data_IF_438581334401
#
_entry.id   IF_438581334401
#
_cell.length_a   1.000
_cell.length_b   1.000
_cell.length_c   1.000
_cell.angle_alpha   90.00
_cell.angle_beta   90.00
_cell.angle_gamma   90.00
#
_symmetry.space_group_name_H-M   'P 1'
#
loop_
_entity.id
_entity.type
_entity.pdbx_description
1 polymer ?
#
# COMPACT_ATOMS: atom_id res chain seq x y z
N UNK A 1 -62.11 14.85 13.26
CA UNK A 1 -62.56 13.40 12.53
C UNK A 1 -61.25 12.52 11.77
N UNK A 2 -61.01 11.51 12.79
CA UNK A 2 -60.32 10.58 12.07
C UNK A 2 -61.35 9.70 11.75
N UNK A 3 -61.04 8.46 10.71
CA UNK A 3 -61.28 7.18 10.44
C UNK A 3 -60.18 6.09 10.33
N UNK A 4 -60.34 5.29 11.49
CA UNK A 4 -59.64 3.65 11.21
C UNK A 4 -60.05 3.44 9.82
N UNK A 5 -59.15 2.39 9.47
CA UNK A 5 -59.12 1.02 9.67
C UNK A 5 -57.60 0.27 9.37
N UNK A 6 -57.45 -0.65 10.09
CA UNK A 6 -56.20 -1.94 10.54
C UNK A 6 -57.02 -2.77 9.16
N UNK A 7 -56.04 -3.66 8.61
CA UNK A 7 -56.18 -4.83 7.70
C UNK A 7 -55.10 -5.91 8.87
N UNK A 8 -55.35 -7.03 9.34
CA UNK A 8 -55.09 -7.83 10.18
C UNK A 8 -55.26 -9.42 8.92
N UNK A 9 -53.96 -10.00 9.24
CA UNK A 9 -54.33 -11.77 9.30
C UNK A 9 -54.20 -12.37 7.85
N UNK A 10 -53.20 -13.08 7.92
CA UNK A 10 -53.34 -14.58 8.57
C UNK A 10 -51.92 -15.64 7.78
N UNK A 11 -51.29 -16.23 8.52
CA UNK A 11 -50.41 -17.43 8.52
C UNK A 11 -51.02 -18.45 8.44
N UNK A 12 -50.52 -19.27 7.28
CA UNK A 12 -51.23 -20.87 7.20
C UNK A 12 -49.98 -21.67 6.92
N UNK A 13 -49.41 -22.43 7.49
CA UNK A 13 -48.89 -24.21 7.73
C UNK A 13 -48.20 -24.38 6.61
N UNK A 14 -46.78 -24.93 6.94
CA UNK A 14 -46.37 -26.24 8.12
C UNK A 14 -46.27 -27.19 7.22
N UNK A 15 -45.28 -27.99 6.98
CA UNK A 15 -44.76 -29.35 6.67
C UNK A 15 -44.51 -29.27 5.33
N UNK A 16 -43.58 -30.31 4.90
CA UNK A 16 -42.97 -31.49 5.18
C UNK A 16 -41.56 -31.64 5.38
N UNK A 17 -40.79 -32.15 6.59
CA UNK A 17 -39.47 -32.51 6.17
C UNK A 17 -40.00 -34.30 6.08
N UNK A 18 -38.88 -34.81 5.28
CA UNK A 18 -38.26 -36.32 5.48
C UNK A 18 -37.93 -36.91 4.32
N UNK A 19 -36.90 -37.63 4.35
CA UNK A 19 -36.84 -38.76 4.35
C UNK A 19 -35.24 -39.37 4.41
N UNK A 20 -34.61 -39.36 5.51
CA UNK A 20 -33.51 -40.89 6.38
C UNK A 20 -33.74 -41.76 5.13
N UNK A 21 -32.68 -42.25 4.70
CA UNK A 21 -32.64 -43.97 3.93
C UNK A 21 -31.03 -44.63 4.99
N UNK A 22 -31.26 -45.16 5.49
CA UNK A 22 -29.80 -45.96 5.97
C UNK A 22 -30.25 -47.45 5.58
N UNK A 23 -29.45 -48.25 4.76
CA UNK A 23 -29.22 -49.39 4.48
C UNK A 23 -27.70 -50.22 4.52
N UNK A 24 -28.03 -51.33 5.19
CA UNK A 24 -27.01 -51.72 5.48
C UNK A 24 -25.94 -53.20 4.49
N UNK A 25 -24.77 -52.90 4.71
CA UNK A 25 -23.98 -54.50 5.12
C UNK A 25 -24.51 -55.33 4.42
N UNK A 26 -23.25 -55.87 3.24
CA UNK A 26 -23.25 -57.56 2.43
C UNK A 26 -21.61 -57.75 2.44
N UNK A 27 -21.10 -58.54 3.33
CA UNK A 27 -19.93 -58.99 3.54
C UNK A 27 -19.41 -60.07 2.34
N UNK A 28 -18.17 -60.11 1.43
CA UNK A 28 -17.80 -61.39 0.54
C UNK A 28 -15.89 -61.01 0.62
N UNK A 29 -16.16 -62.23 1.61
CA UNK A 29 -14.94 -62.65 1.71
C UNK A 29 -14.09 -63.98 0.32
N UNK A 30 -13.10 -63.27 0.01
CA UNK A 30 -12.89 -64.21 -1.44
C UNK A 30 -11.26 -64.07 -0.74
N UNK A 31 -11.28 -65.33 -0.24
CA UNK A 31 -9.70 -66.00 -0.25
C UNK A 31 -8.71 -66.50 -1.43
N UNK A 32 -7.17 -65.47 -1.57
CA UNK A 32 -6.43 -65.96 -2.47
C UNK A 32 -5.19 -66.14 -1.74
N UNK A 33 -4.30 -67.28 -2.10
CA UNK A 33 -2.98 -67.13 -1.47
C UNK A 33 -2.03 -66.16 -1.95
N UNK A 34 -1.22 -66.63 -1.03
CA UNK A 34 0.50 -66.04 -0.87
C UNK A 34 0.73 -65.67 -2.41
N UNK A 35 1.40 -64.56 -2.74
CA UNK A 35 2.98 -64.33 -3.15
C UNK A 35 3.83 -63.23 -2.11
N UNK A 36 5.07 -63.86 -1.77
CA UNK A 36 5.80 -63.10 -0.82
C UNK A 36 6.73 -62.00 -1.74
N UNK A 37 5.91 -61.09 -1.66
CA UNK A 37 6.97 -59.76 -2.33
C UNK A 37 7.46 -58.92 -1.18
N UNK A 38 8.80 -58.97 -1.97
CA UNK A 38 9.33 -57.74 -0.82
C UNK A 38 9.00 -56.50 -0.53
N UNK A 39 8.67 -55.68 0.61
CA UNK A 39 8.76 -54.53 1.03
C UNK A 39 9.49 -53.93 0.36
N UNK A 40 8.98 -52.71 -0.53
CA UNK A 40 9.33 -51.19 -1.29
C UNK A 40 9.19 -50.46 -0.74
N UNK A 41 10.01 -49.38 -0.13
CA UNK A 41 9.73 -48.00 1.11
C UNK A 41 8.29 -47.27 -0.17
N UNK A 42 7.70 -47.29 1.55
CA UNK A 42 6.44 -46.37 0.96
C UNK A 42 7.33 -45.13 0.50
N UNK A 43 6.43 -44.46 -0.77
CA UNK A 43 6.93 -43.12 -0.83
C UNK A 43 5.62 -42.40 -0.22
N UNK A 44 6.25 -41.71 1.02
CA UNK A 44 5.66 -40.86 1.64
C UNK A 44 5.07 -39.86 0.66
N UNK A 45 3.38 -39.41 0.43
CA UNK A 45 3.03 -38.32 0.15
C UNK A 45 3.42 -37.09 0.38
N UNK A 46 4.17 -36.86 0.56
CA UNK A 46 4.45 -35.39 0.68
C UNK A 46 2.76 -34.52 0.45
N UNK A 47 2.26 -34.40 1.86
CA UNK A 47 1.55 -33.34 2.21
C UNK A 47 2.30 -31.92 2.22
N UNK A 48 2.49 -31.71 0.78
CA UNK A 48 3.12 -29.81 0.68
C UNK A 48 2.25 -29.23 1.12
N UNK A 49 2.82 -29.02 2.76
CA UNK A 49 2.22 -27.76 3.68
C UNK A 49 2.93 -26.89 2.66
N UNK A 50 1.72 -26.06 1.93
CA UNK A 50 2.37 -25.04 1.54
C UNK A 50 2.29 -23.94 2.61
N UNK A 51 3.73 -23.77 3.46
CA UNK A 51 3.86 -22.52 4.16
C UNK A 51 3.83 -21.24 3.16
N UNK A 52 2.80 -21.23 2.65
CA UNK A 52 2.22 -19.62 2.66
C UNK A 52 3.21 -19.03 3.66
N UNK A 53 4.23 -18.76 3.19
CA UNK A 53 4.64 -17.71 3.88
C UNK A 53 4.91 -15.98 3.14
N UNK A 54 3.68 -15.97 2.86
CA UNK A 54 3.13 -14.29 2.59
C UNK A 54 3.45 -13.32 3.77
N UNK A 55 4.53 -13.00 4.28
CA UNK A 55 5.55 -12.46 5.20
C UNK A 55 5.32 -11.29 4.25
N UNK A 56 4.12 -10.40 4.06
CA UNK A 56 4.20 -9.08 3.49
C UNK A 56 4.99 -8.45 4.71
N UNK A 57 6.20 -8.01 4.51
CA UNK A 57 6.20 -6.89 5.62
C UNK A 57 5.30 -6.12 5.98
N UNK A 58 4.29 -6.09 7.01
CA UNK A 58 3.38 -5.29 7.33
C UNK A 58 4.60 -4.03 7.00
N UNK A 59 4.76 -3.03 6.37
CA UNK A 59 5.31 -2.02 6.40
C UNK A 59 4.83 -1.30 6.97
N UNK A 60 4.84 -0.74 8.63
CA UNK A 60 4.48 -0.50 9.34
C UNK A 60 4.52 1.68 9.27
N UNK A 61 3.71 1.89 8.90
CA UNK A 61 3.65 3.63 8.27
C UNK A 61 3.98 3.86 10.13
N UNK A 62 4.64 4.91 9.93
CA UNK A 62 5.70 5.59 11.64
C UNK A 62 5.48 6.61 11.37
N UNK A 63 5.30 7.78 12.02
CA UNK A 63 5.14 9.32 11.98
C UNK A 63 6.68 9.40 12.96
N UNK A 64 7.24 10.85 12.66
CA UNK A 64 8.54 11.27 12.68
C UNK A 64 8.47 11.72 14.52
N UNK A 65 7.16 11.62 15.54
CA UNK A 65 7.13 11.78 16.68
C UNK A 65 7.03 10.29 17.20
N UNK A 66 6.45 9.09 16.72
CA UNK A 66 6.82 8.03 17.37
C UNK A 66 8.12 7.21 17.31
N UNK A 67 9.03 8.09 16.23
CA UNK A 67 10.22 7.44 15.99
C UNK A 67 10.91 8.11 17.19
N UNK A 68 10.78 9.68 17.70
CA UNK A 68 11.63 10.31 18.80
C UNK A 68 11.37 9.84 19.87
N UNK A 69 9.94 9.80 20.11
CA UNK A 69 9.53 9.68 21.30
C UNK A 69 9.68 7.95 22.36
N UNK A 70 9.84 7.27 21.00
CA UNK A 70 9.95 5.33 21.03
C UNK A 70 10.84 4.91 20.25
N UNK A 71 12.08 5.17 20.18
CA UNK A 71 13.41 5.13 19.36
C UNK A 71 13.20 3.59 19.98
N UNK A 72 13.45 3.18 20.78
CA UNK A 72 13.74 1.92 21.35
C UNK A 72 12.56 0.49 20.84
N UNK A 73 11.43 0.86 20.57
CA UNK A 73 10.33 0.64 20.02
C UNK A 73 10.86 -0.20 18.48
N UNK A 74 11.27 0.75 17.57
CA UNK A 74 12.14 0.84 16.60
C UNK A 74 13.01 0.42 15.42
N UNK A 75 14.41 0.48 16.79
CA UNK A 75 15.50 0.45 16.53
C UNK A 75 15.65 -0.89 15.76
N UNK A 76 16.27 -0.98 14.71
CA UNK A 76 16.39 -2.16 13.68
C UNK A 76 15.01 -2.28 13.15
N UNK A 77 14.12 -1.63 13.16
CA UNK A 77 12.93 -2.23 12.18
C UNK A 77 13.12 -1.77 11.30
N UNK A 78 12.35 -1.57 9.61
CA UNK A 78 12.24 -1.76 8.74
C UNK A 78 10.53 -0.37 9.05
N UNK A 79 10.60 0.73 8.59
CA UNK A 79 9.20 1.62 8.52
C UNK A 79 9.35 2.63 7.54
N UNK A 80 8.04 2.90 7.17
CA UNK A 80 7.82 3.93 6.32
C UNK A 80 7.11 5.10 6.90
N UNK A 81 8.25 6.04 6.69
CA UNK A 81 7.58 7.60 6.93
C UNK A 81 6.76 9.13 5.69
N UNK A 82 5.75 9.22 6.07
CA UNK A 82 5.26 10.06 5.05
C UNK A 82 5.40 11.50 5.38
N UNK A 83 6.49 12.37 5.25
CA UNK A 83 6.80 14.09 5.71
C UNK A 83 7.22 14.72 4.55
N UNK A 84 6.87 15.90 5.29
CA UNK A 84 7.82 16.66 4.00
C UNK A 84 9.40 16.96 4.59
N UNK A 85 10.08 17.23 3.41
CA UNK A 85 11.79 17.43 3.83
C UNK A 85 12.14 19.15 4.47
N UNK A 86 12.63 19.06 5.50
CA UNK A 86 12.53 20.61 6.19
C UNK A 86 13.93 20.74 5.59
N UNK A 87 14.98 20.53 6.01
CA UNK A 87 16.03 20.62 5.59
C UNK A 87 16.99 19.62 4.71
N UNK A 88 17.63 20.21 3.18
CA UNK A 88 18.96 18.81 2.90
C UNK A 88 20.24 19.16 3.38
N UNK A 89 20.48 18.64 4.57
CA UNK A 89 21.68 18.53 5.47
C UNK A 89 23.12 17.49 4.58
N UNK A 90 22.98 17.38 3.17
CA UNK A 90 24.35 17.03 2.60
C UNK A 90 23.93 16.19 1.67
N UNK A 91 24.60 15.89 0.73
CA UNK A 91 24.44 15.18 -0.71
C UNK A 91 23.75 13.86 -0.41
N UNK A 92 23.01 13.24 0.60
CA UNK A 92 22.82 11.96 0.48
C UNK A 92 21.86 11.99 1.16
N UNK A 93 21.57 13.09 2.34
CA UNK A 93 21.00 13.24 3.84
C UNK A 93 20.36 14.83 4.13
N UNK A 94 18.89 13.88 4.51
CA UNK A 94 18.02 15.26 4.85
C UNK A 94 17.34 15.60 6.33
N UNK A 95 16.70 15.70 6.10
CA UNK A 95 15.23 15.68 7.40
C UNK A 95 14.38 15.80 7.43
N UNK A 96 13.54 15.19 8.10
CA UNK A 96 12.21 15.12 8.18
C UNK A 96 11.52 15.85 9.34
N UNK A 97 10.14 16.79 9.07
CA UNK A 97 9.90 17.74 10.13
C UNK A 97 8.37 17.31 10.21
N UNK A 98 7.73 16.90 11.46
CA UNK A 98 6.42 16.81 11.33
C UNK A 98 5.48 18.42 11.36
N UNK A 99 4.54 18.38 10.65
CA UNK A 99 3.96 19.27 10.36
C UNK A 99 3.20 20.28 11.43
N UNK A 100 3.47 20.08 12.95
CA UNK A 100 3.05 20.09 14.15
C UNK A 100 3.79 21.96 14.02
N UNK A 101 2.94 22.86 14.24
CA UNK A 101 3.18 24.44 14.16
C UNK A 101 3.69 24.82 15.15
N UNK A 102 5.26 24.07 16.04
CA UNK A 102 6.04 24.83 16.67
C UNK A 102 6.88 24.13 17.26
N UNK A 103 8.16 23.73 15.81
CA UNK A 103 9.43 23.43 15.97
C UNK A 103 9.53 21.78 16.23
N UNK A 104 9.48 21.25 15.05
CA UNK A 104 8.56 19.88 15.16
C UNK A 104 10.35 18.96 15.23
N UNK A 105 10.17 18.08 16.14
CA UNK A 105 11.30 17.14 16.52
C UNK A 105 11.45 16.44 14.70
N UNK A 106 13.12 16.54 14.57
CA UNK A 106 13.05 16.42 13.31
C UNK A 106 14.16 14.73 13.27
N UNK A 107 14.20 13.91 12.29
CA UNK A 107 14.50 12.68 12.15
C UNK A 107 15.67 12.89 10.52
N UNK A 108 17.06 12.81 11.12
CA UNK A 108 17.92 12.54 10.19
C UNK A 108 17.44 11.39 8.79
N UNK A 109 17.36 11.82 7.50
CA UNK A 109 17.70 10.60 6.87
C UNK A 109 18.54 10.37 5.84
N UNK A 110 19.01 9.02 5.95
CA UNK A 110 20.87 8.63 5.16
C UNK A 110 20.17 8.02 4.08
N UNK A 111 20.09 8.55 2.61
CA UNK A 111 19.92 7.81 1.44
C UNK A 111 21.03 6.76 1.06
N UNK A 112 20.91 5.64 1.63
CA UNK A 112 22.15 4.47 1.49
C UNK A 112 22.01 3.67 -0.17
N UNK A 113 20.67 4.26 -0.90
CA UNK A 113 20.09 3.99 -2.22
C UNK A 113 21.21 4.09 -3.28
N UNK A 114 22.14 4.76 -2.96
CA UNK A 114 23.16 5.57 -3.92
C UNK A 114 22.22 6.27 -5.30
N UNK A 115 21.02 6.32 -5.08
CA UNK A 115 20.21 6.80 -6.22
C UNK A 115 19.73 8.47 -5.74
N UNK A 116 20.52 9.44 -6.27
CA UNK A 116 19.62 10.88 -6.45
C UNK A 116 18.31 11.16 -6.19
N UNK A 117 17.88 11.99 -5.38
CA UNK A 117 17.02 12.30 -4.92
C UNK A 117 16.50 13.88 -5.87
N UNK A 118 16.00 13.43 -7.09
CA UNK A 118 15.26 14.86 -7.63
C UNK A 118 13.82 15.44 -6.74
N UNK A 119 14.32 16.47 -6.39
CA UNK A 119 13.69 17.05 -5.08
C UNK A 119 13.14 17.70 -6.20
N UNK A 120 11.63 17.81 -6.37
CA UNK A 120 11.21 18.81 -7.22
C UNK A 120 11.01 20.31 -6.65
N UNK A 121 10.52 20.84 -5.63
CA UNK A 121 10.65 22.24 -4.56
C UNK A 121 11.80 22.11 -3.67
N UNK A 122 12.77 20.83 -3.41
CA UNK A 122 14.09 21.21 -2.55
C UNK A 122 13.62 20.89 -1.52
N UNK A 123 13.53 21.53 -0.17
CA UNK A 123 12.44 21.53 1.21
C UNK A 123 11.47 21.94 0.88
N UNK A 124 10.67 21.69 1.80
CA UNK A 124 8.80 21.59 1.91
C UNK A 124 8.56 20.19 0.80
N UNK A 125 9.43 19.61 0.23
CA UNK A 125 8.84 18.60 -0.80
C UNK A 125 8.15 17.39 -0.17
N UNK A 126 6.97 17.14 -0.41
CA UNK A 126 6.37 15.83 0.29
C UNK A 126 7.49 14.29 -0.06
N UNK A 127 7.49 13.57 0.41
CA UNK A 127 8.33 12.65 0.26
C UNK A 127 7.74 11.00 1.04
N UNK A 128 8.14 9.90 0.79
CA UNK A 128 7.55 8.65 1.70
C UNK A 128 9.02 7.99 1.68
N UNK A 129 9.09 7.71 3.22
CA UNK A 129 10.95 7.02 2.73
C UNK A 129 10.57 5.81 3.59
N UNK A 130 11.32 5.02 2.96
CA UNK A 130 11.02 3.24 3.19
C UNK A 130 12.10 2.86 3.69
N UNK A 131 12.48 2.59 5.25
CA UNK A 131 14.23 2.33 5.33
C UNK A 131 14.25 1.76 6.67
N UNK A 132 15.38 1.40 7.36
CA UNK A 132 15.86 0.93 8.82
C UNK A 132 15.71 1.96 9.48
N UNK A 133 15.31 1.86 10.83
CA UNK A 133 15.42 2.99 11.66
C UNK A 133 16.83 2.33 12.59
N UNK A 134 18.15 3.47 12.84
CA UNK A 134 18.99 3.01 13.93
C UNK A 134 19.68 4.37 14.74
N UNK A 135 20.29 3.81 15.56
CA UNK A 135 20.92 5.47 15.91
C UNK A 135 22.31 6.01 15.41
N UNK A 136 21.85 7.28 15.00
CA UNK A 136 23.00 7.53 14.43
C UNK A 136 24.66 7.75 15.31
N UNK A 137 25.49 7.19 14.74
CA UNK A 137 27.08 7.03 15.09
C UNK A 137 27.92 7.47 14.16
N UNK A 138 27.93 8.53 13.66
CA UNK A 138 28.46 9.22 12.90
C UNK A 138 29.96 8.20 12.28
N UNK A 139 30.83 7.47 13.22
CA UNK A 139 32.11 6.99 13.19
C UNK A 139 31.54 5.48 12.40
N UNK A 140 30.25 4.96 12.82
CA UNK A 140 30.16 3.59 12.38
C UNK A 140 29.10 3.88 11.07
N UNK A 141 28.49 4.99 10.41
CA UNK A 141 27.93 5.12 9.37
C UNK A 141 28.58 5.56 8.48
N UNK A 142 30.04 6.34 8.77
CA UNK A 142 31.00 6.50 7.78
C UNK A 142 31.49 5.47 7.21
N UNK A 143 32.17 4.57 8.53
CA UNK A 143 32.68 3.40 7.98
C UNK A 143 31.25 2.08 7.47
N UNK A 144 30.06 2.11 7.62
CA UNK A 144 29.32 0.99 7.20
C UNK A 144 29.41 1.23 5.38
N UNK A 145 28.86 2.63 5.05
CA UNK A 145 28.38 2.91 4.03
C UNK A 145 29.57 3.98 3.42
N UNK A 146 30.71 4.00 3.94
CA UNK A 146 31.63 4.85 3.08
C UNK A 146 31.26 6.27 2.94
N UNK A 147 31.05 7.10 3.75
CA UNK A 147 30.44 7.91 3.46
C UNK A 147 30.90 9.30 4.40
N UNK A 148 31.14 10.40 4.35
CA UNK A 148 32.34 11.60 4.72
C UNK A 148 31.00 12.64 5.28
N UNK A 149 30.82 12.78 6.86
CA UNK A 149 30.23 13.83 7.13
C UNK A 149 30.65 14.62 8.07
N UNK A 150 30.39 15.52 7.85
CA UNK A 150 31.12 16.80 8.61
C UNK A 150 30.67 17.36 9.55
N UNK A 151 31.76 17.01 10.61
CA UNK A 151 31.43 17.40 12.03
C UNK A 151 30.72 18.34 12.88
N UNK A 152 30.73 19.49 11.95
CA UNK A 152 30.13 20.78 12.22
C UNK A 152 28.80 21.12 11.77
N UNK A 153 28.40 19.83 10.69
CA UNK A 153 26.58 19.99 10.77
C UNK A 153 25.87 18.65 11.28
N UNK A 154 26.86 17.06 11.26
CA UNK A 154 26.21 15.98 11.81
C UNK A 154 26.30 15.88 13.10
N UNK A 155 27.35 16.81 13.98
CA UNK A 155 27.38 16.29 15.27
C UNK A 155 26.25 16.61 16.17
N UNK A 156 25.16 17.38 15.22
CA UNK A 156 24.04 17.64 16.71
C UNK A 156 23.06 16.14 16.13
N UNK A 157 23.03 15.39 15.40
CA UNK A 157 22.97 14.15 15.11
C UNK A 157 22.94 13.05 15.82
N UNK A 158 24.17 13.04 16.42
CA UNK A 158 24.83 11.62 17.29
C UNK A 158 24.08 11.50 18.37
N UNK A 159 23.99 10.33 18.32
CA UNK A 159 22.94 9.59 19.14
C UNK A 159 21.43 9.93 19.39
N UNK A 160 21.09 10.51 17.92
CA UNK A 160 19.65 10.40 18.01
C UNK A 160 18.93 9.66 16.65
N UNK A 161 17.89 9.37 16.64
CA UNK A 161 17.15 8.50 16.07
C UNK A 161 17.70 8.95 14.09
N UNK A 162 17.77 7.85 13.09
CA UNK A 162 18.20 8.55 11.94
C UNK A 162 17.57 7.09 11.27
N UNK A 163 16.88 7.25 9.74
CA UNK A 163 16.41 6.13 9.08
C UNK A 163 17.10 6.36 7.88
N UNK A 164 18.00 5.12 7.90
CA UNK A 164 18.71 4.70 6.60
C UNK A 164 18.05 3.73 5.52
N UNK A 165 17.54 5.49 4.70
CA UNK A 165 16.78 4.78 3.33
C UNK A 165 16.89 3.65 2.26
N UNK A 166 16.24 3.15 2.47
CA UNK A 166 16.43 1.50 1.22
C UNK A 166 15.67 2.59 -0.39
N UNK A 167 14.05 3.27 0.13
CA UNK A 167 14.19 3.76 -0.96
C UNK A 167 13.70 5.14 -0.61
N UNK A 168 12.94 6.13 -1.44
CA UNK A 168 12.55 7.72 -1.17
C UNK A 168 11.53 7.71 -2.45
N UNK A 169 10.48 8.17 -1.89
CA UNK A 169 9.30 8.71 -3.53
C UNK A 169 8.90 9.76 -3.22
N UNK A 170 8.77 10.55 -4.53
CA UNK A 170 7.88 11.88 -4.29
C UNK A 170 6.72 11.19 -3.44
N UNK A 171 5.90 12.18 -2.83
CA UNK A 171 4.61 11.80 -2.40
C UNK A 171 3.67 12.98 -2.22
N UNK A 172 3.50 13.25 -3.22
CA UNK A 172 2.15 14.55 -3.70
C UNK A 172 0.79 13.88 -3.16
N UNK A 173 -0.12 14.81 -2.59
CA UNK A 173 -1.30 15.10 -2.59
C UNK A 173 -2.21 14.57 -3.78
N UNK A 174 -3.18 14.41 -3.64
CA UNK A 174 -4.48 14.01 -5.35
C UNK A 174 -4.18 15.39 -5.71
N UNK A 175 -4.21 16.55 -4.95
CA UNK A 175 -4.69 18.12 -5.13
C UNK A 175 -3.23 18.42 -6.14
N UNK A 176 -1.49 17.97 -5.36
CA UNK A 176 -0.97 18.76 -5.70
C UNK A 176 -0.53 18.26 -7.41
N UNK A 177 -1.11 16.75 -7.63
CA UNK A 177 -1.25 15.80 -8.57
C UNK A 177 -1.86 16.81 -10.09
N UNK A 178 -2.94 17.04 -9.56
CA UNK A 178 -3.95 17.86 -10.20
C UNK A 178 -3.95 18.80 -10.90
N UNK A 179 -2.98 19.97 -9.69
CA UNK A 179 -2.47 20.92 -10.27
C UNK A 179 -1.77 21.46 -10.93
N UNK A 180 -0.52 20.17 -10.95
CA UNK A 180 0.75 20.28 -11.50
C UNK A 180 0.97 18.71 -12.12
N UNK A 181 0.71 17.99 -12.87
CA UNK A 181 0.69 16.80 -13.16
C UNK A 181 1.97 16.68 -13.95
N UNK A 182 2.62 17.38 -14.71
CA UNK A 182 3.97 17.77 -15.45
C UNK A 182 5.22 17.03 -15.00
N UNK A 183 4.77 17.91 -13.70
CA UNK A 183 6.58 17.22 -12.85
C UNK A 183 6.36 16.41 -12.09
N UNK A 184 5.16 15.09 -12.26
CA UNK A 184 4.82 13.75 -11.62
C UNK A 184 4.97 12.39 -12.98
N UNK A 185 4.95 13.20 -13.61
CA UNK A 185 4.68 12.09 -15.21
C UNK A 185 5.79 11.50 -15.62
N UNK A 186 5.32 9.72 -15.39
CA UNK A 186 6.28 9.45 -15.93
C UNK A 186 7.23 8.87 -14.34
N UNK A 187 7.25 9.48 -13.37
CA UNK A 187 8.19 9.00 -12.07
C UNK A 187 6.97 8.35 -11.23
N UNK A 188 7.94 7.55 -10.73
CA UNK A 188 7.54 6.83 -9.52
C UNK A 188 7.19 7.35 -8.28
N UNK A 189 5.84 7.12 -8.12
CA UNK A 189 5.51 8.35 -6.57
C UNK A 189 4.35 7.46 -5.64
N UNK A 190 4.69 7.83 -4.69
CA UNK A 190 3.36 7.41 -3.53
C UNK A 190 2.17 8.68 -3.74
N UNK A 191 1.14 8.07 -3.51
CA UNK A 191 -0.20 9.19 -3.57
C UNK A 191 -0.62 8.22 -2.43
N UNK A 192 -1.18 9.12 -1.12
CA UNK A 192 -1.60 9.04 -0.02
C UNK A 192 -3.29 9.82 -0.17
N UNK A 193 -4.53 9.27 -0.59
CA UNK A 193 -5.94 9.91 -0.44
C UNK A 193 -6.75 9.03 0.28
N UNK A 194 -8.27 9.06 0.06
CA UNK A 194 -9.07 8.66 0.48
C UNK A 194 -9.69 7.87 -0.67
N UNK A 195 -10.08 6.75 -0.73
CA UNK A 195 -11.10 6.36 -1.94
C UNK A 195 -12.43 6.50 -1.97
N UNK A 196 -12.64 7.16 -3.31
CA UNK A 196 -13.33 7.76 -3.58
C UNK A 196 -14.50 6.63 -4.55
N UNK A 197 -14.78 7.04 -5.67
CA UNK A 197 -15.73 5.77 -6.82
C UNK A 197 -15.23 4.71 -6.99
N UNK A 198 -15.64 3.17 -6.48
CA UNK A 198 -14.99 2.01 -7.11
C UNK A 198 -15.86 2.15 -8.46
N UNK A 199 -15.07 2.04 -9.85
CA UNK A 199 -15.99 2.02 -10.55
C UNK A 199 -15.55 0.37 -11.33
N UNK A 200 -14.75 -0.51 -10.50
CA UNK A 200 -14.91 -1.59 -11.22
C UNK A 200 -13.30 -2.39 -10.13
N UNK A 201 -12.94 -3.50 -9.81
CA UNK A 201 -12.51 -4.18 -9.32
C UNK A 201 -10.67 -3.64 -9.61
N UNK A 202 -10.40 -3.09 -10.60
CA UNK A 202 -9.13 -2.08 -10.79
C UNK A 202 -9.14 -1.16 -11.08
N UNK A 203 -10.40 -0.30 -10.84
CA UNK A 203 -10.37 1.17 -11.27
C UNK A 203 -11.13 1.81 -9.98
N UNK A 204 -10.40 2.40 -9.34
CA UNK A 204 -10.95 3.52 -8.51
C UNK A 204 -10.65 5.03 -8.60
N UNK A 205 -11.56 5.61 -7.86
CA UNK A 205 -10.57 7.48 -7.87
C UNK A 205 -10.33 7.45 -6.39
N UNK A 206 -9.20 8.32 -6.01
CA UNK A 206 -8.62 8.68 -4.83
C UNK A 206 -8.94 10.34 -4.92
N UNK A 207 -9.20 10.49 -3.86
CA UNK A 207 -9.36 12.41 -3.38
C UNK A 207 -8.57 12.41 -2.28
N UNK A 208 -8.00 13.94 -2.14
CA UNK A 208 -7.50 14.27 -0.85
C UNK A 208 -8.35 14.79 0.10
N UNK A 209 -7.66 14.37 1.22
CA UNK A 209 -8.78 13.99 2.30
C UNK A 209 -9.13 15.97 2.77
N UNK A 210 -9.23 16.80 2.23
CA UNK A 210 -9.44 18.52 2.42
C UNK A 210 -11.01 18.17 1.94
N UNK A 211 -11.55 19.35 3.19
CA UNK A 211 -12.87 20.12 3.53
C UNK A 211 -13.52 20.14 2.34
N UNK A 212 -13.05 20.59 1.24
CA UNK A 212 -13.37 21.49 -0.18
C UNK A 212 -13.44 20.42 -1.23
N UNK A 213 -13.17 19.34 -1.26
CA UNK A 213 -12.92 18.24 -2.32
C UNK A 213 -11.71 18.56 -3.77
N UNK A 214 -11.07 18.05 -3.46
CA UNK A 214 -9.76 18.27 -4.38
C UNK A 214 -10.46 17.60 -5.85
N UNK A 215 -9.49 17.96 -6.81
CA UNK A 215 -9.77 16.80 -8.03
C UNK A 215 -9.74 15.34 -7.99
N UNK A 216 -10.36 14.46 -8.11
CA UNK A 216 -10.53 12.82 -8.08
C UNK A 216 -9.12 12.43 -9.15
N UNK A 217 -8.58 11.67 -8.37
CA UNK A 217 -7.35 10.90 -9.25
C UNK A 217 -8.00 9.73 -10.42
N UNK A 218 -7.84 9.30 -11.14
CA UNK A 218 -8.50 8.33 -11.69
C UNK A 218 -7.29 6.89 -11.46
N UNK A 219 -7.10 6.02 -10.65
CA UNK A 219 -6.35 4.57 -10.22
C UNK A 219 -6.73 3.57 -10.92
N UNK A 220 -5.76 2.85 -12.18
CA UNK A 220 -6.12 1.53 -12.31
C UNK A 220 -4.60 0.97 -11.89
N UNK A 221 -5.29 -0.46 -11.85
CA UNK A 221 -4.56 -1.27 -10.47
C UNK A 221 -4.24 -2.58 -11.84
N UNK A 222 -3.61 -2.82 -12.51
CA UNK A 222 -3.64 -3.58 -13.90
C UNK A 222 -3.36 -5.28 -13.04
N UNK A 223 -2.66 -5.68 -12.27
CA UNK A 223 -2.08 -6.60 -11.60
C UNK A 223 -2.85 -6.92 -10.04
N UNK A 224 -3.19 -6.25 -9.52
CA UNK A 224 -4.02 -6.65 -8.36
C UNK A 224 -5.23 -5.91 -8.03
N UNK A 225 -6.85 -6.38 -7.86
CA UNK A 225 -7.93 -6.28 -7.63
C UNK A 225 -7.68 -4.87 -6.50
N UNK A 226 -8.21 -3.93 -6.29
CA UNK A 226 -8.07 -3.01 -4.85
C UNK A 226 -8.76 -3.34 -4.12
N UNK A 227 -8.30 -3.61 -2.84
CA UNK A 227 -8.80 -4.22 -1.61
C UNK A 227 -9.02 -3.24 -0.56
N UNK A 228 -10.07 -2.27 -1.09
CA UNK A 228 -10.35 -1.02 -0.19
C UNK A 228 -11.78 -0.73 -0.56
N UNK A 229 -11.72 -0.29 0.78
CA UNK A 229 -13.64 0.33 0.60
C UNK A 229 -13.80 2.14 0.40
N UNK A 230 -14.70 2.13 -0.32
CA UNK A 230 -15.30 3.87 -0.11
C UNK A 230 -14.77 4.43 1.10
N UNK A 231 -14.43 5.99 1.65
CA UNK A 231 -14.00 6.62 2.31
C UNK A 231 -12.47 5.93 3.06
N UNK A 232 -11.88 4.45 2.75
CA UNK A 232 -10.81 4.54 3.80
C UNK A 232 -9.99 5.00 2.81
N UNK A 233 -8.97 5.64 4.02
CA UNK A 233 -7.78 5.73 3.21
C UNK A 233 -6.48 5.48 3.09
N UNK A 234 -6.21 4.98 2.04
CA UNK A 234 -5.06 4.63 1.20
C UNK A 234 -3.75 5.10 0.44
N UNK A 235 -2.26 3.98 0.89
CA UNK A 235 -0.99 4.64 0.46
C UNK A 235 -1.03 3.90 -0.82
N UNK A 236 -1.23 4.66 -1.87
CA UNK A 236 -0.85 3.96 -3.42
C UNK A 236 0.24 4.22 -3.59
N UNK A 237 1.10 3.33 -4.58
CA UNK A 237 2.30 3.35 -4.94
C UNK A 237 2.48 2.80 -6.27
N UNK A 238 2.97 3.65 -7.45
CA UNK A 238 2.68 3.95 -9.09
C UNK A 238 3.56 4.88 -10.00
N UNK A 239 3.15 4.85 -11.09
CA UNK A 239 3.30 5.90 -12.23
C UNK A 239 2.42 6.82 -12.55
N UNK A 240 2.32 8.23 -12.39
CA UNK A 240 1.60 8.89 -12.79
C UNK A 240 1.94 8.85 -14.32
N UNK A 241 0.93 9.18 -15.36
CA UNK A 241 0.58 8.85 -17.03
C UNK A 241 -0.19 10.25 -17.31
N UNK A 242 -0.10 10.48 -18.27
CA UNK A 242 -1.00 11.32 -19.22
C UNK A 242 -2.20 10.30 -19.62
N UNK A 243 -3.74 10.56 -19.62
CA UNK A 243 -4.57 9.54 -20.56
C UNK A 243 -4.51 9.91 -21.69
N UNK A 244 -4.29 8.45 -21.97
CA UNK A 244 -4.14 7.79 -23.36
C UNK A 244 -5.07 6.57 -23.68
N UNK A 245 -6.08 6.86 -23.80
CA UNK A 245 -7.09 5.71 -23.80
C UNK A 245 -6.63 4.01 -24.38
N UNK A 246 -6.11 4.59 -25.41
CA UNK A 246 -5.47 3.38 -26.78
C UNK A 246 -4.12 3.07 -25.84
N UNK A 247 -3.26 3.69 -25.38
CA UNK A 247 -2.03 2.57 -25.09
C UNK A 247 -2.37 2.47 -23.79
N UNK A 248 -3.92 2.38 -22.42
CA UNK A 248 -4.13 2.21 -21.70
C UNK A 248 -4.87 1.31 -22.19
N UNK A 249 -5.34 0.83 -23.10
CA UNK A 249 -5.88 -0.45 -23.51
C UNK A 249 -4.69 -1.55 -23.58
N UNK A 250 -4.12 -0.54 -24.63
CA UNK A 250 -2.79 -1.30 -25.06
C UNK A 250 -1.72 -2.49 -23.90
N UNK A 251 -1.56 -1.44 -23.43
CA UNK A 251 -0.33 -1.95 -22.23
C UNK A 251 -0.92 -2.10 -20.99
N UNK A 252 -1.99 -2.27 -20.77
CA UNK A 252 -2.73 -3.30 -19.34
C UNK A 252 -3.90 -4.16 -19.80
N UNK A 253 -4.23 -4.77 -20.85
CA UNK A 253 -5.28 -5.93 -21.80
C UNK A 253 -5.98 -5.34 -21.07
N UNK A 254 -7.22 -3.99 -20.86
CA UNK A 254 -8.21 -3.36 -20.41
C UNK A 254 -9.00 -3.88 -20.93
N UNK A 255 -10.46 -4.73 -20.09
CA UNK A 255 -11.60 -5.07 -21.22
C UNK A 255 -12.46 -4.61 -20.10
N UNK A 256 -12.54 -3.30 -19.98
CA UNK A 256 -13.62 -2.47 -19.53
C UNK A 256 -15.07 -2.66 -20.25
N UNK A 257 -15.94 -2.34 -19.43
CA UNK A 257 -17.13 -2.41 -20.03
C UNK A 257 -17.49 -1.07 -21.08
N UNK A 258 -18.15 -1.03 -21.97
CA UNK A 258 -18.73 0.12 -23.03
C UNK A 258 -18.84 1.81 -22.52
N UNK A 259 -19.80 1.55 -21.13
CA UNK A 259 -20.28 2.64 -20.43
C UNK A 259 -19.67 3.21 -19.59
N UNK A 260 -18.29 1.95 -18.91
CA UNK A 260 -17.08 2.72 -17.96
C UNK A 260 -16.20 3.55 -19.01
N UNK A 261 -15.67 2.82 -20.58
CA UNK A 261 -14.87 3.12 -20.83
C UNK A 261 -15.63 4.77 -21.70
N UNK A 262 -16.86 4.73 -21.75
CA UNK A 262 -17.19 6.15 -22.44
C UNK A 262 -16.95 7.11 -21.32
N UNK A 263 -17.59 6.87 -19.60
CA UNK A 263 -17.22 8.15 -18.89
C UNK A 263 -15.68 8.38 -18.81
N UNK A 264 -15.04 7.43 -18.37
CA UNK A 264 -13.94 7.94 -18.25
C UNK A 264 -12.81 8.70 -19.52
N UNK A 265 -13.25 8.13 -20.46
CA UNK A 265 -13.18 9.10 -21.91
C UNK A 265 -13.04 10.50 -21.29
N UNK A 266 -14.27 10.46 -21.08
CA UNK A 266 -15.27 12.04 -21.26
C UNK A 266 -14.64 12.77 -20.02
N UNK A 267 -14.44 12.19 -18.94
CA UNK A 267 -14.17 12.98 -17.64
C UNK A 267 -12.75 12.82 -17.49
N UNK A 268 -11.80 12.11 -17.65
CA UNK A 268 -10.43 11.99 -17.83
C UNK A 268 -9.52 12.80 -19.00
N UNK A 269 -9.95 12.96 -20.51
CA UNK A 269 -9.43 13.55 -21.20
C UNK A 269 -8.48 14.67 -20.84
N UNK A 270 -6.96 14.25 -20.94
CA UNK A 270 -6.15 14.79 -20.87
C UNK A 270 -5.81 15.17 -19.34
N UNK A 271 -6.42 14.20 -18.57
CA UNK A 271 -6.19 14.40 -16.93
C UNK A 271 -4.84 13.49 -16.37
N UNK A 272 -4.26 13.75 -15.43
CA UNK A 272 -3.47 12.58 -14.96
C UNK A 272 -3.77 11.03 -14.64
N UNK A 273 -3.46 10.55 -14.76
CA UNK A 273 -3.97 8.89 -14.72
C UNK A 273 -3.02 8.15 -14.09
N UNK A 274 -3.24 7.21 -12.50
CA UNK A 274 -2.35 6.89 -11.84
C UNK A 274 -2.65 5.21 -12.05
N UNK A 275 -1.01 4.73 -12.36
CA UNK A 275 -0.97 3.46 -12.78
C UNK A 275 -0.50 2.60 -11.05
N UNK A 276 -1.54 1.75 -10.11
CA UNK A 276 -1.09 1.63 -9.01
C UNK A 276 -0.21 0.36 -9.42
N UNK A 277 1.09 0.29 -8.79
CA UNK A 277 2.06 -1.31 -8.53
C UNK A 277 1.44 -1.79 -7.12
N UNK A 278 0.86 -1.35 -6.05
CA UNK A 278 1.00 -1.13 -4.95
C UNK A 278 -0.68 -0.72 -4.03
N UNK A 279 -1.16 -1.33 -3.30
CA UNK A 279 -1.95 -0.42 -2.38
C UNK A 279 -1.48 -0.77 -1.13
N UNK A 280 -1.63 0.04 0.00
CA UNK A 280 -1.72 -0.31 1.23
C UNK A 280 -2.85 0.28 2.16
N UNK A 281 -3.34 -0.05 3.07
CA UNK A 281 -3.85 0.59 4.15
C UNK A 281 -3.44 1.76 4.92
N UNK A 282 -3.44 3.18 4.85
CA UNK A 282 -2.77 4.06 5.85
C UNK A 282 -3.17 3.81 7.31
N UNK A 283 -2.13 3.78 7.77
CA UNK A 283 -2.21 3.71 9.10
C UNK A 283 -2.47 5.36 9.11
N UNK A 284 -3.58 5.63 9.88
CA UNK A 284 -3.84 6.29 10.63
C UNK A 284 -5.10 6.30 11.97
#
# INVERSE_FOLDING_TARGET
MPTSKASKTDNLFAKLLNNVGLAALAAVAIALPACTIPAEPEAADPEATIEENAAGVEEDNVTVEELTDNLEAYLGETVSVREEIAEVVGEYSFTLENSELFGGEQVLVINASEQGLELVDGEDTQVQVTGEVREFLMADFESDYGLGFDPDIFGEYEERPVIVAQSVALSPDPADISSDPEQYYNKRIAVEGEVGSIQSANVITIDDETLFGGEELLVISPQVPVAAQEDETVVITGVLRPFVLAEFEQDYDLTWDLDVQQQIEAEYENRPVFIADEIYPSAL
#
